data_IF_869829969023
#
_entry.id   IF_869829969023
#
_cell.length_a   1.000
_cell.length_b   1.000
_cell.length_c   1.000
_cell.angle_alpha   90.00
_cell.angle_beta   90.00
_cell.angle_gamma   90.00
#
_symmetry.space_group_name_H-M   'P 1'
#
loop_
_entity.id
_entity.type
_entity.pdbx_description
1 polymer ?
#
# COMPACT_ATOMS: atom_id res chain seq x y z
N UNK A 9 28.34 -10.96 -13.48
CA UNK A 9 28.68 -10.37 -12.15
C UNK A 9 27.47 -10.15 -11.22
N UNK A 10 27.34 -11.02 -10.21
CA UNK A 10 26.29 -11.02 -9.17
C UNK A 10 26.53 -9.91 -8.13
N UNK A 11 26.32 -8.66 -8.54
CA UNK A 11 26.59 -7.49 -7.68
C UNK A 11 25.79 -7.31 -6.37
N UNK A 12 24.59 -7.88 -6.26
CA UNK A 12 23.78 -7.72 -5.04
C UNK A 12 22.66 -8.73 -4.94
N UNK A 13 22.58 -9.37 -3.79
CA UNK A 13 21.56 -10.38 -3.52
C UNK A 13 20.97 -10.21 -2.15
N UNK A 14 19.84 -10.85 -1.91
CA UNK A 14 19.19 -10.73 -0.62
C UNK A 14 18.44 -12.02 -0.27
N UNK A 15 18.37 -12.34 1.01
CA UNK A 15 17.67 -13.52 1.49
C UNK A 15 16.33 -13.07 2.07
N UNK A 16 15.24 -13.63 1.55
CA UNK A 16 13.92 -13.26 2.05
C UNK A 16 13.54 -14.04 3.31
N UNK A 17 13.17 -13.31 4.37
CA UNK A 17 12.75 -13.92 5.63
C UNK A 17 11.31 -14.41 5.44
N UNK A 18 11.15 -15.66 5.02
CA UNK A 18 9.82 -16.23 4.75
C UNK A 18 8.91 -16.42 5.96
N UNK A 19 9.49 -16.65 7.12
CA UNK A 19 8.68 -16.83 8.32
C UNK A 19 7.92 -15.54 8.60
N UNK A 20 8.60 -14.41 8.43
CA UNK A 20 7.97 -13.13 8.66
C UNK A 20 6.84 -12.94 7.67
N UNK A 21 7.11 -13.21 6.39
CA UNK A 21 6.09 -13.05 5.37
C UNK A 21 4.88 -13.91 5.62
N UNK A 22 5.08 -15.09 6.21
CA UNK A 22 3.95 -15.95 6.52
C UNK A 22 3.01 -15.23 7.46
N UNK A 23 3.57 -14.68 8.55
CA UNK A 23 2.78 -13.95 9.54
C UNK A 23 1.88 -12.93 8.85
N UNK A 24 2.45 -12.29 7.83
CA UNK A 24 1.81 -11.27 7.01
C UNK A 24 0.86 -11.75 5.91
N UNK A 25 0.84 -13.05 5.60
CA UNK A 25 -0.03 -13.54 4.52
C UNK A 25 -1.36 -12.89 4.19
N UNK A 26 -2.24 -12.78 5.18
CA UNK A 26 -3.55 -12.23 4.95
C UNK A 26 -3.54 -10.87 4.24
N UNK A 27 -2.58 -10.00 4.55
CA UNK A 27 -2.52 -8.70 3.90
C UNK A 27 -2.26 -8.89 2.41
N UNK A 28 -1.26 -9.70 2.10
CA UNK A 28 -0.92 -9.95 0.71
C UNK A 28 -2.04 -10.63 -0.03
N UNK A 29 -2.68 -11.56 0.63
CA UNK A 29 -3.76 -12.31 0.04
C UNK A 29 -4.93 -11.39 -0.29
N UNK A 30 -5.11 -10.35 0.52
CA UNK A 30 -6.20 -9.40 0.35
C UNK A 30 -6.03 -8.62 -0.97
N UNK A 31 -4.86 -8.06 -1.19
CA UNK A 31 -4.59 -7.26 -2.39
C UNK A 31 -4.05 -8.01 -3.61
N UNK A 32 -3.93 -9.33 -3.52
CA UNK A 32 -3.35 -10.12 -4.61
C UNK A 32 -3.77 -9.84 -6.05
N UNK A 33 -5.06 -9.66 -6.31
CA UNK A 33 -5.53 -9.41 -7.68
C UNK A 33 -5.18 -8.01 -8.16
N UNK A 34 -5.01 -7.08 -7.23
CA UNK A 34 -4.64 -5.72 -7.61
C UNK A 34 -3.14 -5.65 -7.91
N UNK A 35 -2.38 -6.49 -7.22
CA UNK A 35 -0.93 -6.53 -7.37
C UNK A 35 -0.35 -7.52 -8.38
N UNK A 36 -1.17 -8.38 -8.98
CA UNK A 36 -0.64 -9.35 -9.95
C UNK A 36 0.04 -8.62 -11.13
N UNK A 37 -0.58 -7.53 -11.57
CA UNK A 37 -0.10 -6.71 -12.66
C UNK A 37 0.85 -5.61 -12.13
N UNK A 38 1.21 -5.70 -10.87
CA UNK A 38 2.06 -4.68 -10.26
C UNK A 38 3.53 -4.78 -10.48
N UNK A 39 4.25 -3.99 -9.67
CA UNK A 39 5.70 -3.88 -9.68
C UNK A 39 6.33 -4.16 -8.32
N UNK A 40 7.36 -5.00 -8.28
CA UNK A 40 8.04 -5.33 -7.03
C UNK A 40 9.32 -4.49 -6.93
N UNK A 41 9.64 -4.04 -5.71
CA UNK A 41 10.82 -3.19 -5.49
C UNK A 41 11.62 -3.59 -4.26
N UNK A 42 12.93 -3.49 -4.38
CA UNK A 42 13.86 -3.77 -3.32
C UNK A 42 14.62 -2.46 -3.20
N UNK A 43 14.30 -1.69 -2.17
CA UNK A 43 14.91 -0.37 -2.01
C UNK A 43 15.24 0.02 -0.59
N UNK A 44 15.94 1.13 -0.44
CA UNK A 44 16.32 1.63 0.87
C UNK A 44 17.79 1.33 1.06
N UNK A 45 18.26 1.38 2.31
CA UNK A 45 19.67 1.09 2.59
C UNK A 45 20.05 -0.36 2.34
N UNK A 46 21.21 -0.56 1.73
CA UNK A 46 21.76 -1.87 1.39
C UNK A 46 21.73 -2.90 2.50
N UNK A 47 21.87 -2.42 3.74
CA UNK A 47 21.85 -3.29 4.91
C UNK A 47 20.45 -3.77 5.30
N UNK A 48 19.44 -2.91 5.15
CA UNK A 48 18.07 -3.24 5.54
C UNK A 48 17.02 -2.89 4.45
N UNK A 49 17.18 -3.45 3.24
CA UNK A 49 16.21 -3.09 2.21
C UNK A 49 14.75 -3.37 2.54
N UNK A 50 13.87 -2.63 1.86
CA UNK A 50 12.45 -2.74 2.01
C UNK A 50 11.90 -3.47 0.80
N UNK A 51 10.85 -4.25 1.03
CA UNK A 51 10.24 -5.01 -0.04
C UNK A 51 8.92 -4.32 -0.23
N UNK A 52 8.72 -3.78 -1.42
CA UNK A 52 7.49 -3.09 -1.70
C UNK A 52 6.87 -3.59 -2.97
N UNK A 53 5.54 -3.58 -2.99
CA UNK A 53 4.79 -3.98 -4.14
C UNK A 53 3.90 -2.79 -4.45
N UNK A 54 3.90 -2.33 -5.68
CA UNK A 54 3.07 -1.23 -6.11
C UNK A 54 2.25 -1.60 -7.35
N UNK A 55 1.07 -1.00 -7.52
CA UNK A 55 0.25 -1.27 -8.72
C UNK A 55 -0.86 -0.26 -8.80
N UNK A 56 -1.26 0.10 -10.00
CA UNK A 56 -2.34 1.07 -10.12
C UNK A 56 -3.64 0.39 -9.69
N UNK A 57 -4.60 1.24 -9.32
CA UNK A 57 -5.89 0.80 -8.83
C UNK A 57 -6.91 1.72 -9.44
N UNK A 58 -7.76 1.18 -10.30
CA UNK A 58 -8.75 2.01 -10.96
C UNK A 58 -8.04 2.96 -11.92
N UNK A 59 -8.77 3.95 -12.39
CA UNK A 59 -8.19 4.92 -13.33
C UNK A 59 -7.20 5.97 -12.77
N UNK A 60 -7.19 6.22 -11.46
CA UNK A 60 -6.24 7.22 -10.91
C UNK A 60 -5.82 6.96 -9.47
N UNK A 61 -5.21 5.81 -9.23
CA UNK A 61 -4.78 5.47 -7.88
C UNK A 61 -3.60 4.51 -7.88
N UNK A 62 -2.69 4.70 -6.92
CA UNK A 62 -1.52 3.84 -6.81
C UNK A 62 -1.46 3.17 -5.48
N UNK A 63 -1.48 1.84 -5.47
CA UNK A 63 -1.42 1.05 -4.25
C UNK A 63 0.00 0.70 -3.90
N UNK A 64 0.31 0.70 -2.62
CA UNK A 64 1.62 0.35 -2.16
C UNK A 64 1.66 -0.41 -0.86
N UNK A 65 2.18 -1.63 -0.90
CA UNK A 65 2.39 -2.45 0.29
C UNK A 65 3.88 -2.38 0.48
N UNK A 66 4.34 -2.14 1.70
CA UNK A 66 5.76 -1.98 1.99
C UNK A 66 6.18 -2.74 3.24
N UNK A 67 7.15 -3.63 3.09
CA UNK A 67 7.59 -4.49 4.18
C UNK A 67 9.05 -4.31 4.64
N UNK A 68 9.24 -3.89 5.88
CA UNK A 68 10.56 -3.67 6.45
C UNK A 68 11.11 -4.96 7.06
N UNK A 69 12.41 -4.97 7.37
CA UNK A 69 13.08 -6.09 8.01
C UNK A 69 12.70 -7.48 7.51
N UNK A 70 12.57 -7.63 6.20
CA UNK A 70 12.21 -8.92 5.64
C UNK A 70 13.27 -9.37 4.66
N UNK A 71 14.38 -8.65 4.60
CA UNK A 71 15.44 -8.99 3.67
C UNK A 71 16.78 -8.87 4.32
N UNK A 72 17.62 -9.87 4.08
CA UNK A 72 18.98 -9.90 4.61
C UNK A 72 19.93 -9.98 3.43
N UNK A 73 20.78 -8.96 3.25
CA UNK A 73 21.73 -8.97 2.15
C UNK A 73 22.75 -10.08 2.32
N UNK A 74 23.25 -10.57 1.19
CA UNK A 74 24.25 -11.64 1.17
C UNK A 74 25.63 -11.06 1.00
N UNK A 75 26.56 -11.48 1.87
CA UNK A 75 27.97 -11.01 1.86
C UNK A 75 28.64 -11.00 0.48
N UNK A 76 29.50 -9.99 0.26
CA UNK A 76 30.25 -9.78 -0.99
C UNK A 76 29.50 -9.07 -2.10
N UNK A 77 29.20 -7.78 -1.92
CA UNK A 77 28.48 -7.02 -2.94
C UNK A 77 29.08 -5.64 -3.23
N UNK A 78 29.15 -5.26 -4.52
CA UNK A 78 29.68 -3.94 -4.87
C UNK A 78 28.52 -2.95 -4.98
N UNK A 79 28.19 -2.37 -3.83
CA UNK A 79 27.13 -1.39 -3.66
C UNK A 79 27.49 -0.55 -2.44
N UNK A 80 28.57 -0.97 -1.75
CA UNK A 80 29.05 -0.30 -0.54
C UNK A 80 27.97 -0.24 0.53
N UNK A 81 27.98 0.83 1.32
CA UNK A 81 26.99 1.00 2.38
C UNK A 81 26.10 2.22 2.12
N UNK A 82 25.53 2.27 0.93
CA UNK A 82 24.64 3.37 0.52
C UNK A 82 23.32 2.81 0.04
N UNK A 83 22.50 3.64 -0.60
CA UNK A 83 21.20 3.19 -1.11
C UNK A 83 21.18 2.21 -2.27
N UNK A 84 20.05 1.53 -2.39
CA UNK A 84 19.79 0.54 -3.40
C UNK A 84 18.38 0.72 -3.90
N UNK A 85 18.15 0.43 -5.18
CA UNK A 85 16.80 0.54 -5.74
C UNK A 85 16.65 -0.29 -7.00
N UNK A 86 15.87 -1.37 -6.90
CA UNK A 86 15.62 -2.25 -8.02
C UNK A 86 14.12 -2.41 -8.17
N UNK A 87 13.63 -2.08 -9.35
CA UNK A 87 12.21 -2.17 -9.58
C UNK A 87 11.85 -3.02 -10.81
N UNK A 88 11.14 -4.12 -10.57
CA UNK A 88 10.76 -5.08 -11.64
C UNK A 88 9.30 -5.49 -11.59
N UNK A 89 8.75 -5.96 -12.71
CA UNK A 89 7.35 -6.35 -12.74
C UNK A 89 7.17 -7.69 -12.09
N UNK A 90 6.24 -7.85 -11.14
CA UNK A 90 6.17 -9.18 -10.50
C UNK A 90 5.58 -10.30 -11.29
N UNK A 91 4.98 -9.98 -12.43
CA UNK A 91 4.50 -11.04 -13.28
C UNK A 91 5.15 -10.70 -14.62
N UNK A 92 6.33 -11.28 -14.84
CA UNK A 92 7.09 -11.07 -16.06
C UNK A 92 6.19 -11.33 -17.24
N UNK A 93 6.41 -10.60 -18.32
CA UNK A 93 5.59 -10.77 -19.52
C UNK A 93 5.49 -12.24 -19.96
N UNK A 94 4.26 -12.66 -20.28
CA UNK A 94 3.96 -14.03 -20.73
C UNK A 94 4.22 -15.20 -19.78
N UNK A 95 4.58 -14.91 -18.53
CA UNK A 95 4.85 -15.95 -17.53
C UNK A 95 3.71 -16.28 -16.61
N UNK A 96 3.92 -17.39 -15.92
CA UNK A 96 3.00 -17.90 -14.93
C UNK A 96 3.66 -17.63 -13.58
N UNK A 97 4.86 -17.03 -13.61
CA UNK A 97 5.55 -16.73 -12.37
C UNK A 97 5.22 -15.34 -11.83
N UNK A 98 4.70 -15.30 -10.62
CA UNK A 98 4.36 -14.05 -9.97
C UNK A 98 5.17 -14.01 -8.71
N UNK A 99 6.12 -13.08 -8.64
CA UNK A 99 6.98 -12.99 -7.47
C UNK A 99 6.22 -13.01 -6.13
N UNK A 100 5.29 -12.09 -5.93
CA UNK A 100 4.58 -12.06 -4.64
C UNK A 100 3.79 -13.32 -4.36
N UNK A 101 3.25 -13.97 -5.40
CA UNK A 101 2.50 -15.18 -5.15
C UNK A 101 3.41 -16.22 -4.52
N UNK A 102 4.60 -16.36 -5.08
CA UNK A 102 5.56 -17.35 -4.63
C UNK A 102 6.25 -16.97 -3.33
N UNK A 103 6.62 -15.70 -3.17
CA UNK A 103 7.29 -15.27 -1.94
C UNK A 103 6.41 -15.53 -0.72
N UNK A 104 5.12 -15.28 -0.84
CA UNK A 104 4.17 -15.52 0.24
C UNK A 104 3.61 -16.96 0.25
N UNK A 105 4.13 -17.83 -0.60
CA UNK A 105 3.65 -19.21 -0.67
C UNK A 105 3.62 -19.92 0.68
N UNK A 106 2.54 -20.60 0.99
CA UNK A 106 2.41 -21.33 2.27
C UNK A 106 3.43 -22.44 2.43
N UNK A 107 3.73 -23.14 1.34
CA UNK A 107 4.65 -24.27 1.38
C UNK A 107 6.11 -23.86 1.05
N UNK A 108 6.51 -22.64 1.45
CA UNK A 108 7.89 -22.15 1.18
C UNK A 108 8.83 -22.39 2.36
N UNK A 109 10.08 -22.70 2.05
CA UNK A 109 11.13 -23.01 3.02
C UNK A 109 12.24 -21.97 3.07
N UNK A 110 12.81 -21.67 1.90
CA UNK A 110 13.90 -20.72 1.67
C UNK A 110 13.45 -19.87 0.49
N UNK A 111 13.99 -18.66 0.38
CA UNK A 111 13.68 -17.75 -0.74
C UNK A 111 14.72 -16.66 -0.81
N UNK A 112 15.15 -16.33 -2.03
CA UNK A 112 16.16 -15.30 -2.21
C UNK A 112 16.01 -14.58 -3.52
N UNK A 113 16.28 -13.28 -3.50
CA UNK A 113 16.21 -12.48 -4.71
C UNK A 113 17.62 -11.99 -4.91
N UNK A 114 18.14 -12.15 -6.12
CA UNK A 114 19.50 -11.74 -6.42
C UNK A 114 19.53 -10.91 -7.70
N UNK A 115 20.34 -9.85 -7.71
CA UNK A 115 20.45 -8.96 -8.87
C UNK A 115 21.82 -9.07 -9.51
N UNK A 116 21.86 -9.15 -10.84
CA UNK A 116 23.12 -9.28 -11.55
C UNK A 116 23.20 -8.56 -12.91
N UNK A 117 24.43 -8.27 -13.34
CA UNK A 117 24.72 -7.61 -14.63
C UNK A 117 25.96 -8.30 -15.23
N UNK A 118 26.97 -7.53 -15.65
CA UNK A 118 28.23 -8.08 -16.21
C UNK A 118 29.27 -6.98 -16.47
N UNK A 128 22.14 -4.45 -19.87
CA UNK A 128 20.99 -5.17 -19.31
C UNK A 128 21.09 -5.37 -17.78
N UNK A 129 19.94 -5.38 -17.10
CA UNK A 129 19.88 -5.55 -15.65
C UNK A 129 18.96 -6.75 -15.31
N UNK A 130 19.46 -7.72 -14.56
CA UNK A 130 18.69 -8.93 -14.24
C UNK A 130 18.33 -9.24 -12.79
N UNK A 131 17.23 -9.98 -12.61
CA UNK A 131 16.73 -10.41 -11.31
C UNK A 131 16.61 -11.94 -11.33
N UNK A 132 17.01 -12.60 -10.24
CA UNK A 132 16.88 -14.04 -10.18
C UNK A 132 16.26 -14.38 -8.85
N UNK A 133 15.00 -14.82 -8.89
CA UNK A 133 14.28 -15.20 -7.69
C UNK A 133 14.32 -16.71 -7.56
N UNK A 134 14.64 -17.19 -6.37
CA UNK A 134 14.73 -18.61 -6.10
C UNK A 134 13.79 -19.00 -5.00
N UNK A 135 12.97 -20.03 -5.26
CA UNK A 135 12.01 -20.51 -4.28
C UNK A 135 12.31 -21.98 -3.94
N UNK A 136 12.23 -22.35 -2.66
CA UNK A 136 12.46 -23.73 -2.24
C UNK A 136 11.25 -24.15 -1.43
N UNK A 137 10.61 -25.22 -1.84
CA UNK A 137 9.39 -25.70 -1.20
C UNK A 137 9.52 -26.73 -0.05
N UNK A 138 8.37 -27.10 0.53
CA UNK A 138 8.24 -28.05 1.65
C UNK A 138 9.15 -29.25 1.64
N UNK A 139 8.99 -30.11 0.64
CA UNK A 139 9.86 -31.27 0.47
C UNK A 139 11.18 -30.60 0.17
N UNK A 140 12.24 -30.84 0.93
CA UNK A 140 13.47 -30.11 0.59
C UNK A 140 13.98 -30.65 -0.75
N UNK A 141 13.05 -30.75 -1.70
CA UNK A 141 13.32 -31.29 -3.02
C UNK A 141 12.91 -30.40 -4.20
N UNK A 142 11.70 -29.85 -4.15
CA UNK A 142 11.19 -28.99 -5.23
C UNK A 142 11.68 -27.55 -5.12
N UNK A 143 11.84 -26.88 -6.27
CA UNK A 143 12.26 -25.49 -6.33
C UNK A 143 12.03 -24.87 -7.73
N UNK A 144 11.88 -23.54 -7.75
CA UNK A 144 11.69 -22.81 -8.99
C UNK A 144 12.67 -21.65 -9.01
N UNK A 145 13.31 -21.40 -10.16
CA UNK A 145 14.26 -20.29 -10.30
C UNK A 145 13.82 -19.38 -11.46
N UNK A 146 13.17 -18.25 -11.16
CA UNK A 146 12.71 -17.38 -12.24
C UNK A 146 13.79 -16.35 -12.52
N UNK A 147 13.80 -15.78 -13.72
CA UNK A 147 14.88 -14.88 -14.03
C UNK A 147 14.33 -13.89 -15.03
N UNK A 148 14.36 -12.60 -14.65
CA UNK A 148 13.83 -11.58 -15.56
C UNK A 148 14.66 -10.30 -15.58
N UNK A 149 14.17 -9.31 -16.32
CA UNK A 149 14.83 -8.03 -16.44
C UNK A 149 14.27 -7.00 -15.47
N UNK A 150 15.15 -6.21 -14.87
CA UNK A 150 14.75 -5.14 -13.96
C UNK A 150 14.64 -3.94 -14.89
N UNK A 151 13.42 -3.63 -15.33
CA UNK A 151 13.21 -2.53 -16.27
C UNK A 151 12.12 -1.54 -15.86
N UNK A 152 11.89 -1.40 -14.57
CA UNK A 152 10.88 -0.48 -14.09
C UNK A 152 11.53 0.67 -13.29
N UNK A 153 12.70 1.15 -13.76
CA UNK A 153 13.44 2.22 -13.09
C UNK A 153 12.64 3.49 -12.89
N UNK A 154 11.68 3.73 -13.76
CA UNK A 154 10.84 4.93 -13.72
C UNK A 154 9.98 5.08 -12.49
N UNK A 155 9.79 3.99 -11.76
CA UNK A 155 8.98 4.00 -10.55
C UNK A 155 9.92 4.08 -9.35
N UNK A 156 9.66 5.04 -8.49
CA UNK A 156 10.46 5.24 -7.29
C UNK A 156 9.61 4.93 -6.10
N UNK A 157 10.24 4.63 -4.95
CA UNK A 157 9.40 4.42 -3.78
C UNK A 157 9.02 5.82 -3.37
N UNK A 158 7.74 6.07 -3.17
CA UNK A 158 7.34 7.45 -2.82
C UNK A 158 6.33 7.51 -1.68
N UNK A 159 5.81 6.36 -1.31
CA UNK A 159 4.81 6.27 -0.26
C UNK A 159 5.24 6.80 1.12
N UNK A 160 6.48 6.50 1.50
CA UNK A 160 6.99 6.93 2.80
C UNK A 160 7.67 8.29 2.74
N UNK A 161 7.60 8.90 1.56
CA UNK A 161 8.21 10.21 1.31
C UNK A 161 7.24 11.39 1.19
N UNK A 162 6.32 11.54 2.15
CA UNK A 162 5.37 12.67 2.12
C UNK A 162 5.07 13.26 3.50
N UNK A 163 5.34 14.57 3.60
CA UNK A 163 5.17 15.39 4.79
C UNK A 163 3.78 15.21 5.45
N UNK A 164 3.75 14.35 6.48
CA UNK A 164 2.54 14.08 7.26
C UNK A 164 2.59 14.95 8.53
N UNK A 165 2.27 14.39 9.69
CA UNK A 165 2.29 15.13 10.96
C UNK A 165 1.79 16.56 10.87
N UNK A 166 2.74 17.51 10.98
CA UNK A 166 2.45 18.96 10.92
C UNK A 166 1.16 19.31 11.63
N UNK A 167 0.05 19.27 10.87
CA UNK A 167 -1.31 19.53 11.33
C UNK A 167 -2.29 18.93 10.30
N UNK A 168 -1.71 18.26 9.30
CA UNK A 168 -2.43 17.63 8.19
C UNK A 168 -3.87 17.21 8.47
N UNK A 169 -4.73 17.49 7.51
CA UNK A 169 -6.14 17.16 7.59
C UNK A 169 -6.28 15.64 7.45
N UNK A 170 -6.77 14.98 8.48
CA UNK A 170 -6.96 13.53 8.49
C UNK A 170 -8.35 13.24 8.98
N UNK A 171 -8.82 12.05 8.68
CA UNK A 171 -10.12 11.62 9.11
C UNK A 171 -10.11 10.14 9.38
N UNK A 172 -10.78 9.73 10.43
CA UNK A 172 -10.88 8.33 10.74
C UNK A 172 -12.27 7.86 11.04
N UNK A 173 -12.75 6.95 10.19
CA UNK A 173 -14.11 6.44 10.34
C UNK A 173 -14.17 5.16 11.13
N UNK A 174 -15.28 4.98 11.83
CA UNK A 174 -15.53 3.79 12.59
C UNK A 174 -16.06 2.74 11.61
N UNK A 175 -16.07 1.48 12.04
CA UNK A 175 -16.56 0.38 11.20
C UNK A 175 -17.93 0.63 10.58
N UNK A 176 -18.91 1.01 11.42
CA UNK A 176 -20.28 1.28 10.94
C UNK A 176 -20.29 2.27 9.76
N UNK A 177 -19.79 3.49 9.99
CA UNK A 177 -19.75 4.53 8.97
C UNK A 177 -18.99 4.13 7.71
N UNK A 178 -17.88 3.42 7.92
CA UNK A 178 -17.01 2.98 6.83
C UNK A 178 -17.69 2.05 5.86
N UNK A 179 -18.46 1.10 6.38
CA UNK A 179 -19.16 0.15 5.54
C UNK A 179 -20.33 0.82 4.82
N UNK A 180 -20.99 1.73 5.54
CA UNK A 180 -22.13 2.44 5.00
C UNK A 180 -21.65 3.31 3.81
N UNK A 181 -20.50 3.96 3.97
CA UNK A 181 -19.92 4.77 2.91
C UNK A 181 -19.59 3.93 1.69
N UNK A 182 -18.98 2.79 1.95
CA UNK A 182 -18.56 1.89 0.89
C UNK A 182 -19.78 1.30 0.16
N UNK A 183 -20.87 1.01 0.87
CA UNK A 183 -22.06 0.46 0.22
C UNK A 183 -22.67 1.53 -0.66
N UNK A 184 -22.73 2.75 -0.12
CA UNK A 184 -23.30 3.90 -0.83
C UNK A 184 -22.49 4.18 -2.08
N UNK A 185 -21.17 4.20 -1.95
CA UNK A 185 -20.33 4.47 -3.10
C UNK A 185 -20.56 3.47 -4.21
N UNK A 186 -20.60 2.19 -3.86
CA UNK A 186 -20.81 1.12 -4.86
C UNK A 186 -22.12 1.29 -5.63
N UNK A 187 -23.22 1.44 -4.91
CA UNK A 187 -24.51 1.57 -5.56
C UNK A 187 -24.73 2.86 -6.37
N UNK A 188 -23.66 3.61 -6.64
CA UNK A 188 -23.77 4.84 -7.42
C UNK A 188 -23.08 4.65 -8.75
N UNK A 189 -22.16 3.70 -8.80
CA UNK A 189 -21.36 3.40 -9.98
C UNK A 189 -22.18 3.01 -11.22
N UNK A 190 -21.70 3.44 -12.38
CA UNK A 190 -22.30 3.11 -13.67
C UNK A 190 -21.22 2.25 -14.29
N UNK A 191 -21.31 1.94 -15.58
CA UNK A 191 -20.26 1.13 -16.19
C UNK A 191 -19.01 1.99 -16.45
N UNK A 192 -19.25 3.25 -16.85
CA UNK A 192 -18.19 4.21 -17.13
C UNK A 192 -17.83 4.87 -15.80
N UNK A 193 -16.53 5.06 -15.53
CA UNK A 193 -16.07 5.66 -14.26
C UNK A 193 -16.44 7.15 -14.11
N UNK A 194 -16.79 7.54 -12.89
CA UNK A 194 -17.18 8.92 -12.59
C UNK A 194 -16.17 9.49 -11.62
N UNK A 195 -16.27 10.79 -11.31
CA UNK A 195 -15.31 11.35 -10.37
C UNK A 195 -16.06 11.86 -9.14
N UNK A 196 -15.62 11.41 -7.96
CA UNK A 196 -16.24 11.79 -6.70
C UNK A 196 -15.51 12.98 -6.14
N UNK A 197 -16.25 13.97 -5.67
CA UNK A 197 -15.61 15.13 -5.08
C UNK A 197 -15.78 14.87 -3.58
N UNK A 198 -14.66 14.84 -2.87
CA UNK A 198 -14.64 14.60 -1.45
C UNK A 198 -14.15 15.88 -0.81
N UNK A 199 -14.93 16.46 0.09
CA UNK A 199 -14.54 17.73 0.73
C UNK A 199 -14.65 17.68 2.24
N UNK A 200 -13.88 18.53 2.91
CA UNK A 200 -13.89 18.57 4.35
C UNK A 200 -14.13 19.99 4.81
N UNK A 201 -15.13 20.18 5.67
CA UNK A 201 -15.44 21.49 6.18
C UNK A 201 -15.05 21.65 7.62
N UNK A 202 -14.13 22.58 7.90
CA UNK A 202 -13.74 22.81 9.28
C UNK A 202 -14.84 23.48 10.05
N UNK A 203 -15.47 24.49 9.44
CA UNK A 203 -16.56 25.21 10.09
C UNK A 203 -17.64 24.24 10.63
N UNK A 204 -17.95 23.19 9.87
CA UNK A 204 -18.99 22.24 10.27
C UNK A 204 -18.56 20.81 10.63
N UNK A 205 -17.27 20.55 10.78
CA UNK A 205 -16.78 19.21 11.11
C UNK A 205 -17.61 18.21 10.31
N UNK A 206 -17.55 18.30 8.99
CA UNK A 206 -18.36 17.43 8.17
C UNK A 206 -17.62 17.09 6.89
N UNK A 207 -17.70 15.83 6.46
CA UNK A 207 -17.06 15.37 5.23
C UNK A 207 -18.14 15.03 4.22
N UNK A 208 -18.00 15.52 3.00
CA UNK A 208 -19.01 15.27 2.00
C UNK A 208 -18.46 14.54 0.78
N UNK A 209 -19.23 13.54 0.33
CA UNK A 209 -18.88 12.77 -0.86
C UNK A 209 -19.97 13.09 -1.84
N UNK A 210 -19.58 13.61 -3.00
CA UNK A 210 -20.54 14.01 -4.03
C UNK A 210 -20.16 13.68 -5.47
N UNK A 211 -21.14 13.14 -6.19
CA UNK A 211 -21.01 12.78 -7.62
C UNK A 211 -22.40 12.70 -8.22
N UNK A 212 -22.47 12.37 -9.51
CA UNK A 212 -23.76 12.28 -10.21
C UNK A 212 -24.51 13.50 -9.71
N UNK A 213 -25.65 13.26 -9.08
CA UNK A 213 -26.47 14.33 -8.53
C UNK A 213 -26.84 13.95 -7.12
N UNK A 214 -25.91 13.27 -6.45
CA UNK A 214 -26.13 12.79 -5.08
C UNK A 214 -24.92 13.04 -4.15
N UNK A 215 -25.22 13.22 -2.86
CA UNK A 215 -24.19 13.47 -1.84
C UNK A 215 -24.42 12.65 -0.58
N UNK A 216 -23.33 12.25 0.05
CA UNK A 216 -23.39 11.47 1.27
C UNK A 216 -22.66 12.36 2.26
N UNK A 217 -23.29 12.64 3.39
CA UNK A 217 -22.73 13.51 4.42
C UNK A 217 -22.33 12.73 5.65
N UNK A 218 -21.14 13.03 6.18
CA UNK A 218 -20.63 12.36 7.39
C UNK A 218 -19.98 13.37 8.33
N UNK A 219 -20.52 13.54 9.53
CA UNK A 219 -19.90 14.47 10.45
C UNK A 219 -18.99 13.69 11.38
N UNK A 220 -18.05 14.40 11.99
CA UNK A 220 -17.09 13.78 12.89
C UNK A 220 -16.83 14.67 14.07
N UNK A 221 -15.97 14.23 14.97
CA UNK A 221 -15.61 15.01 16.15
C UNK A 221 -14.17 15.50 15.98
N UNK A 222 -13.99 16.83 15.80
CA UNK A 222 -12.66 17.42 15.60
C UNK A 222 -11.80 17.30 16.86
N UNK A 223 -10.54 16.88 16.70
CA UNK A 223 -9.64 16.71 17.83
C UNK A 223 -8.81 17.98 18.10
N UNK A 224 -9.07 18.60 19.27
CA UNK A 224 -8.40 19.83 19.73
C UNK A 224 -6.89 19.61 19.95
N UNK A 225 -6.58 18.69 20.87
CA UNK A 225 -5.20 18.34 21.27
C UNK A 225 -4.26 18.04 20.08
N UNK A 226 -3.01 18.55 20.15
CA UNK A 226 -2.03 18.31 19.08
C UNK A 226 -1.74 16.82 18.92
N UNK A 227 -1.83 16.33 17.69
CA UNK A 227 -1.60 14.91 17.44
C UNK A 227 -0.84 14.64 16.14
N UNK A 228 0.10 13.72 16.22
CA UNK A 228 0.89 13.31 15.07
C UNK A 228 0.57 11.84 14.85
N UNK A 229 0.21 11.49 13.61
CA UNK A 229 -0.12 10.11 13.26
C UNK A 229 -1.54 9.71 13.62
N UNK A 230 -1.83 8.41 13.60
CA UNK A 230 -3.17 7.91 13.93
C UNK A 230 -3.39 7.59 15.41
N UNK A 231 -2.30 7.48 16.18
CA UNK A 231 -2.43 7.20 17.60
C UNK A 231 -3.01 8.42 18.31
N UNK A 232 -3.93 8.18 19.25
CA UNK A 232 -4.57 9.27 19.98
C UNK A 232 -5.71 9.85 19.14
N UNK A 233 -6.10 9.13 18.10
CA UNK A 233 -7.16 9.53 17.21
C UNK A 233 -8.11 8.35 16.99
N UNK A 234 -7.55 7.14 17.08
CA UNK A 234 -8.32 5.90 16.90
C UNK A 234 -8.11 4.95 18.08
N UNK A 235 -9.04 4.00 18.27
CA UNK A 235 -10.23 3.85 17.43
C UNK A 235 -11.43 3.82 18.35
N UNK A 236 -12.24 4.87 18.29
CA UNK A 236 -13.45 4.98 19.15
C UNK A 236 -14.52 3.92 18.84
N UNK A 237 -14.55 3.49 17.57
CA UNK A 237 -15.50 2.47 17.06
C UNK A 237 -16.95 2.74 17.48
N UNK A 238 -17.43 3.97 17.26
CA UNK A 238 -18.78 4.39 17.61
C UNK A 238 -19.04 5.71 16.91
N UNK A 239 -18.00 6.54 16.88
CA UNK A 239 -18.09 7.85 16.27
C UNK A 239 -16.88 8.07 15.34
N UNK A 240 -17.00 9.06 14.48
CA UNK A 240 -15.98 9.38 13.52
C UNK A 240 -15.20 10.60 13.95
N UNK A 241 -13.90 10.39 13.97
CA UNK A 241 -12.94 11.38 14.43
C UNK A 241 -12.02 11.89 13.30
N UNK A 242 -11.44 13.07 13.50
CA UNK A 242 -10.54 13.69 12.53
C UNK A 242 -9.89 14.97 13.01
N UNK A 243 -8.90 15.44 12.27
CA UNK A 243 -8.18 16.67 12.60
C UNK A 243 -8.32 17.53 11.35
N UNK A 244 -8.71 18.80 11.53
CA UNK A 244 -8.91 19.69 10.37
C UNK A 244 -8.49 21.11 10.65
N UNK A 245 -7.43 21.56 10.00
CA UNK A 245 -7.00 22.95 10.20
C UNK A 245 -7.41 23.92 9.09
N UNK A 246 -7.70 23.36 7.91
CA UNK A 246 -8.15 24.13 6.74
C UNK A 246 -9.08 23.21 5.94
N UNK A 247 -10.03 23.81 5.24
CA UNK A 247 -10.94 23.04 4.40
C UNK A 247 -10.15 22.29 3.32
N UNK A 248 -10.70 21.20 2.82
CA UNK A 248 -10.03 20.46 1.77
C UNK A 248 -11.05 20.02 0.74
N UNK A 249 -10.61 19.96 -0.51
CA UNK A 249 -11.47 19.55 -1.61
C UNK A 249 -10.65 18.64 -2.51
N UNK A 250 -11.24 17.56 -2.96
CA UNK A 250 -10.54 16.63 -3.81
C UNK A 250 -11.48 16.02 -4.81
N UNK A 251 -10.96 15.75 -6.00
CA UNK A 251 -11.72 15.10 -7.05
C UNK A 251 -10.96 13.85 -7.40
N UNK A 252 -11.52 12.71 -7.07
CA UNK A 252 -10.83 11.46 -7.31
C UNK A 252 -11.71 10.48 -8.09
N UNK A 253 -11.08 9.46 -8.67
CA UNK A 253 -11.80 8.47 -9.40
C UNK A 253 -12.63 7.65 -8.46
N UNK A 254 -13.86 7.36 -8.86
CA UNK A 254 -14.74 6.55 -8.06
C UNK A 254 -14.21 5.12 -7.96
N UNK A 255 -13.76 4.53 -9.08
CA UNK A 255 -13.20 3.17 -9.06
C UNK A 255 -12.06 3.12 -8.09
N UNK A 256 -11.13 4.07 -8.23
CA UNK A 256 -9.97 4.16 -7.36
C UNK A 256 -10.34 4.29 -5.88
N UNK A 257 -11.44 5.00 -5.60
CA UNK A 257 -11.89 5.20 -4.24
C UNK A 257 -12.49 3.96 -3.62
N UNK A 258 -13.34 3.26 -4.38
CA UNK A 258 -13.97 2.04 -3.89
C UNK A 258 -12.85 1.04 -3.57
N UNK A 259 -12.00 0.83 -4.56
CA UNK A 259 -10.88 -0.08 -4.43
C UNK A 259 -10.11 0.24 -3.16
N UNK A 260 -9.70 1.50 -3.02
CA UNK A 260 -8.93 1.93 -1.84
C UNK A 260 -9.60 1.63 -0.50
N UNK A 261 -10.91 1.80 -0.39
CA UNK A 261 -11.60 1.56 0.87
C UNK A 261 -11.76 0.08 1.13
N UNK A 262 -11.64 -0.69 0.05
CA UNK A 262 -11.73 -2.12 0.10
C UNK A 262 -10.36 -2.69 0.47
N UNK A 263 -9.33 -2.31 -0.27
CA UNK A 263 -7.96 -2.77 -0.02
C UNK A 263 -7.47 -2.43 1.37
N UNK A 264 -7.83 -1.26 1.90
CA UNK A 264 -7.38 -0.87 3.22
C UNK A 264 -8.20 -1.38 4.41
N UNK A 265 -9.18 -2.25 4.17
CA UNK A 265 -9.97 -2.83 5.24
C UNK A 265 -9.60 -4.29 5.21
N UNK A 266 -8.56 -4.63 5.95
CA UNK A 266 -8.11 -5.99 5.99
C UNK A 266 -8.58 -6.60 7.29
N UNK A 267 -9.61 -7.48 7.22
CA UNK A 267 -10.16 -8.15 8.39
C UNK A 267 -9.08 -8.60 9.38
N UNK A 268 -9.06 -7.95 10.53
CA UNK A 268 -8.12 -8.23 11.62
C UNK A 268 -6.72 -7.66 11.42
N UNK A 269 -6.58 -6.69 10.53
CA UNK A 269 -5.27 -6.09 10.26
C UNK A 269 -5.29 -4.57 10.08
N UNK A 270 -6.11 -4.08 9.17
CA UNK A 270 -6.21 -2.66 8.89
C UNK A 270 -7.63 -2.18 8.75
N UNK A 271 -7.79 -0.87 8.99
CA UNK A 271 -9.07 -0.17 8.87
C UNK A 271 -8.70 1.12 8.13
N UNK A 272 -9.53 1.55 7.16
CA UNK A 272 -9.23 2.75 6.39
C UNK A 272 -9.20 4.07 7.17
N UNK A 273 -8.28 4.94 6.75
CA UNK A 273 -8.06 6.27 7.29
C UNK A 273 -7.79 7.16 6.08
N UNK A 274 -8.35 8.37 6.06
CA UNK A 274 -8.17 9.30 4.94
C UNK A 274 -7.30 10.46 5.32
N UNK A 275 -6.39 10.85 4.43
CA UNK A 275 -5.49 11.96 4.66
C UNK A 275 -5.48 12.83 3.42
N UNK A 276 -5.60 14.15 3.61
CA UNK A 276 -5.56 15.10 2.51
C UNK A 276 -4.18 15.70 2.60
N UNK A 277 -3.31 15.28 1.70
CA UNK A 277 -1.94 15.80 1.69
C UNK A 277 -1.80 17.19 1.17
N UNK A 278 -0.68 17.78 1.58
CA UNK A 278 -0.29 19.14 1.24
C UNK A 278 -0.36 19.32 -0.30
N UNK A 279 -0.24 18.21 -1.04
CA UNK A 279 -0.29 18.17 -2.51
C UNK A 279 -1.71 18.40 -3.02
N UNK A 280 -2.26 17.39 -3.68
CA UNK A 280 -3.61 17.36 -4.24
C UNK A 280 -4.04 15.90 -4.03
N UNK A 281 -3.12 15.14 -3.45
CA UNK A 281 -3.29 13.74 -3.22
C UNK A 281 -4.09 13.35 -1.95
N UNK A 282 -5.12 12.55 -2.15
CA UNK A 282 -5.93 12.04 -1.08
C UNK A 282 -5.42 10.62 -0.86
N UNK A 283 -4.89 10.35 0.33
CA UNK A 283 -4.35 9.05 0.64
C UNK A 283 -5.26 8.25 1.52
N UNK A 284 -5.61 7.05 1.09
CA UNK A 284 -6.44 6.12 1.86
C UNK A 284 -5.40 5.17 2.42
N UNK A 285 -5.37 5.02 3.75
CA UNK A 285 -4.39 4.18 4.45
C UNK A 285 -4.96 3.14 5.39
N UNK A 286 -4.32 1.99 5.43
CA UNK A 286 -4.73 0.95 6.33
C UNK A 286 -4.19 1.41 7.67
N UNK A 287 -5.06 1.52 8.65
CA UNK A 287 -4.68 1.94 9.98
C UNK A 287 -4.76 0.68 10.81
N UNK A 288 -3.66 0.31 11.47
CA UNK A 288 -3.51 -0.90 12.29
C UNK A 288 -4.47 -1.12 13.45
N UNK A 289 -5.17 -2.26 13.43
CA UNK A 289 -6.09 -2.64 14.51
C UNK A 289 -5.42 -3.56 15.54
N UNK A 290 -4.21 -4.03 15.24
CA UNK A 290 -3.44 -4.91 16.12
C UNK A 290 -1.94 -4.60 16.15
N UNK A 291 -1.15 -5.42 16.85
CA UNK A 291 0.31 -5.23 16.97
C UNK A 291 1.12 -5.98 15.91
N UNK A 292 0.52 -7.07 15.46
CA UNK A 292 0.99 -7.98 14.43
C UNK A 292 1.52 -7.33 13.13
N UNK A 293 0.97 -6.18 12.73
CA UNK A 293 1.36 -5.48 11.48
C UNK A 293 2.44 -4.39 11.55
N UNK A 294 3.43 -4.58 12.43
CA UNK A 294 4.51 -3.62 12.61
C UNK A 294 5.40 -3.34 11.40
N UNK A 295 5.84 -4.41 10.75
CA UNK A 295 6.72 -4.28 9.60
C UNK A 295 5.96 -4.03 8.28
N UNK A 296 4.67 -3.71 8.33
CA UNK A 296 3.87 -3.52 7.10
C UNK A 296 3.09 -2.23 7.03
N UNK A 297 3.12 -1.58 5.86
CA UNK A 297 2.39 -0.33 5.62
C UNK A 297 1.60 -0.48 4.33
N UNK A 298 0.34 -0.10 4.37
CA UNK A 298 -0.54 -0.25 3.22
C UNK A 298 -1.33 0.99 2.90
N UNK A 299 -1.34 1.38 1.63
CA UNK A 299 -2.12 2.56 1.24
C UNK A 299 -2.31 2.70 -0.24
N UNK A 300 -3.16 3.64 -0.62
CA UNK A 300 -3.42 3.93 -2.00
C UNK A 300 -3.44 5.44 -2.10
N UNK A 301 -2.76 5.98 -3.10
CA UNK A 301 -2.76 7.39 -3.28
C UNK A 301 -3.81 7.64 -4.34
N UNK A 302 -4.71 8.59 -4.11
CA UNK A 302 -5.72 8.90 -5.10
C UNK A 302 -5.31 10.19 -5.75
N UNK A 303 -5.21 10.17 -7.07
CA UNK A 303 -4.82 11.34 -7.84
C UNK A 303 -5.98 12.27 -8.13
N UNK A 304 -5.67 13.57 -8.29
CA UNK A 304 -6.68 14.57 -8.56
C UNK A 304 -7.03 14.31 -10.03
N UNK A 305 -8.30 14.46 -10.38
CA UNK A 305 -8.75 14.20 -11.74
C UNK A 305 -9.13 15.47 -12.51
#
# INVERSE_FOLDING_TARGET
>A
GPISEFPVDFHYGVRVDVTLLSKIRRVNEHIKSATKTGVVQVHGSACTPTLSVLSSVGTAGVLGMRIKNALTPLVGHTEGSGDVSFSFRNTSVGSGFTHTRELFGANVLDAGIAFYRKGEACDTGAQPQFVRTTISYGDNLTSTVHKSVVDQKGILPFHDRMEAGGRTTRLMLCGKTGAFLLKWLRQQKTKEDQTVTVSVSETLSIVTFSLGGVSKIIDFKPETKPVSGWDGLKGKKSVDVGVVHTDALSRVSLESLIAALRMCKVPGWFTPGLIWHSNEILEVEGVPTGCQSGDVKLSVLLLEVNRSV
#
